data_IF_896084109104
#
_entry.id   IF_896084109104
#
_cell.length_a   1.000
_cell.length_b   1.000
_cell.length_c   1.000
_cell.angle_alpha   90.00
_cell.angle_beta   90.00
_cell.angle_gamma   90.00
#
_symmetry.space_group_name_H-M   'P 1'
#
loop_
_entity.id
_entity.type
_entity.pdbx_description
1 polymer ?
#
# COMPACT_ATOMS: atom_id res chain seq x y z
N UNK A 1 3.62 15.39 -2.65
CA UNK A 1 2.95 14.26 -3.10
C UNK A 1 4.01 13.38 -3.62
N UNK A 2 3.50 12.33 -3.39
CA UNK A 2 4.35 10.65 -3.43
C UNK A 2 3.06 10.03 -4.28
N UNK A 3 3.78 9.23 -5.29
CA UNK A 3 3.27 8.31 -6.04
C UNK A 3 3.34 6.55 -5.44
N UNK A 4 2.83 6.03 -5.41
CA UNK A 4 3.58 4.78 -4.60
C UNK A 4 3.61 3.39 -5.30
N UNK A 5 4.68 2.45 -5.85
CA UNK A 5 4.46 1.51 -6.41
C UNK A 5 4.04 0.01 -5.58
N UNK A 6 3.15 -0.49 -6.69
CA UNK A 6 2.54 -1.93 -5.90
C UNK A 6 3.17 -2.19 -4.53
N UNK A 7 4.68 -2.58 -4.92
CA UNK A 7 5.33 -3.22 -3.78
C UNK A 7 5.75 -1.76 -2.49
N UNK A 8 6.20 -1.36 -2.87
CA UNK A 8 6.15 -0.05 -1.82
C UNK A 8 4.86 -0.14 -0.85
N UNK A 9 3.58 0.06 -1.74
CA UNK A 9 2.30 -0.21 -0.78
C UNK A 9 2.34 -1.01 0.18
N UNK A 10 2.83 -2.37 -0.36
CA UNK A 10 2.33 -3.62 0.19
C UNK A 10 3.37 -3.62 1.27
N UNK A 11 4.87 -2.73 1.38
CA UNK A 11 5.52 -3.39 2.55
C UNK A 11 5.28 -1.99 3.44
N UNK A 12 4.83 -0.66 3.01
CA UNK A 12 4.36 -0.18 3.85
C UNK A 12 3.34 -0.52 4.86
N UNK A 13 1.93 -1.18 4.16
CA UNK A 13 1.43 -2.15 5.20
C UNK A 13 1.52 -2.94 5.89
N UNK A 14 2.25 -4.20 5.12
CA UNK A 14 2.56 -5.09 5.89
C UNK A 14 3.82 -5.48 6.26
N UNK A 15 5.02 -4.68 6.13
CA UNK A 15 6.38 -4.96 6.54
C UNK A 15 7.79 -3.70 5.96
N UNK A 16 6.94 -2.88 7.18
CA UNK A 16 7.49 -1.38 6.95
C UNK A 16 9.20 -1.16 6.99
N UNK A 17 9.19 -2.31 8.09
CA UNK A 17 11.08 -2.44 8.33
C UNK A 17 11.95 -2.29 6.66
N UNK A 18 10.97 -2.90 5.42
CA UNK A 18 12.09 -3.26 4.20
C UNK A 18 12.21 -1.87 3.74
N UNK A 19 11.17 -0.87 3.93
CA UNK A 19 11.39 0.66 3.72
C UNK A 19 12.48 0.96 3.88
N UNK A 20 13.35 1.93 3.47
CA UNK A 20 14.07 2.70 3.52
C UNK A 20 14.28 3.97 5.00
N UNK A 21 15.13 4.38 5.95
CA UNK A 21 14.79 5.34 6.64
C UNK A 21 14.28 6.44 5.65
N UNK A 22 15.01 7.27 5.08
CA UNK A 22 14.56 8.12 4.30
C UNK A 22 13.21 7.72 3.20
N UNK A 23 12.70 7.01 2.84
CA UNK A 23 11.39 6.54 2.42
C UNK A 23 10.57 6.68 3.12
N UNK A 24 10.55 5.99 4.58
CA UNK A 24 9.83 5.95 6.07
C UNK A 24 9.41 7.86 6.11
N UNK A 25 10.82 8.31 6.39
CA UNK A 25 10.40 9.78 6.43
C UNK A 25 10.05 10.75 5.42
N UNK A 26 9.75 10.38 3.65
CA UNK A 26 9.47 11.60 3.06
C UNK A 26 7.91 10.56 3.33
N UNK A 27 7.73 9.47 3.14
CA UNK A 27 6.06 8.56 3.11
C UNK A 27 4.99 9.37 4.09
N UNK A 28 5.70 9.20 5.50
CA UNK A 28 5.29 9.60 6.79
C UNK A 28 4.81 11.28 6.77
N UNK A 29 6.02 12.37 5.99
CA UNK A 29 5.88 13.54 6.06
C UNK A 29 4.94 13.86 5.09
N UNK A 30 4.56 12.91 4.15
CA UNK A 30 3.57 13.18 2.60
C UNK A 30 2.26 12.28 3.14
N UNK A 31 1.96 11.95 4.30
CA UNK A 31 1.09 10.81 4.56
C UNK A 31 0.04 12.23 5.22
N UNK A 32 0.98 13.06 6.42
CA UNK A 32 0.38 14.37 7.04
C UNK A 32 -0.73 15.37 6.38
N UNK A 33 -0.10 15.43 4.92
CA UNK A 33 -0.85 16.28 3.84
C UNK A 33 -1.58 15.46 2.37
N UNK A 34 -2.04 14.37 3.03
CA UNK A 34 -2.95 13.08 2.00
C UNK A 34 -2.51 13.62 0.34
N UNK A 35 -0.98 13.13 0.83
CA UNK A 35 -0.27 13.72 -0.40
C UNK A 35 0.29 11.93 -1.03
N UNK A 36 -0.18 11.29 -0.51
CA UNK A 36 -0.24 9.91 -0.91
C UNK A 36 -1.07 8.92 -2.56
N UNK A 37 -0.07 8.78 -3.36
CA UNK A 37 -0.94 8.32 -4.62
C UNK A 37 -0.78 7.17 -4.30
N UNK A 38 -1.69 6.32 -5.04
CA UNK A 38 -1.81 4.84 -5.49
C UNK A 38 -2.33 4.70 -6.65
N UNK A 39 -1.87 4.34 -8.02
CA UNK A 39 -3.42 4.00 -9.14
C UNK A 39 -3.74 2.63 -9.00
N UNK A 40 -4.98 2.71 -9.79
CA UNK A 40 -5.86 2.11 -9.83
C UNK A 40 -5.43 0.61 -9.99
N UNK A 41 -4.18 0.62 -11.16
CA UNK A 41 -3.72 -0.44 -11.82
C UNK A 41 -2.66 -1.40 -10.61
N UNK A 42 -2.54 -0.79 -9.80
CA UNK A 42 -1.47 -1.07 -8.42
C UNK A 42 -2.32 -1.78 -8.01
N UNK A 43 -3.51 -1.68 -7.62
CA UNK A 43 -4.96 -2.23 -6.80
C UNK A 43 -5.22 -3.63 -7.60
N UNK A 44 -6.03 -3.29 -8.84
CA UNK A 44 -5.58 -4.52 -9.63
C UNK A 44 -4.92 -5.71 -9.75
N UNK A 45 -3.59 -5.05 -9.74
CA UNK A 45 -2.28 -6.28 -9.53
C UNK A 45 -2.28 -7.13 -8.33
N UNK A 46 -2.66 -6.20 -6.92
CA UNK A 46 -2.84 -6.79 -5.77
C UNK A 46 -3.91 -7.99 -6.04
N UNK A 47 -5.16 -7.36 -6.16
CA UNK A 47 -6.21 -8.26 -6.49
C UNK A 47 -5.96 -9.46 -7.51
N UNK A 48 -5.21 -9.45 -8.50
CA UNK A 48 -5.03 -10.68 -9.33
C UNK A 48 -3.90 -10.90 -9.34
N UNK A 49 -2.72 -10.82 -7.99
CA UNK A 49 -1.73 -11.74 -7.41
C UNK A 49 -2.57 -12.65 -6.56
N UNK A 50 -3.65 -12.04 -5.84
CA UNK A 50 -4.06 -12.74 -4.64
C UNK A 50 -5.03 -13.94 -4.87
N UNK A 51 -5.79 -13.50 -6.18
CA UNK A 51 -7.01 -14.40 -6.46
C UNK A 51 -5.66 -15.65 -7.51
N UNK A 52 -5.02 -15.64 -8.30
CA UNK A 52 -3.84 -16.51 -8.50
C UNK A 52 -2.88 -17.23 -7.12
N UNK A 53 -3.28 -16.90 -5.97
CA UNK A 53 -2.51 -17.39 -5.05
C UNK A 53 -1.06 -17.08 -5.32
N UNK A 54 -0.38 -16.30 -5.67
CA UNK A 54 0.87 -15.28 -5.71
C UNK A 54 1.20 -14.32 -4.85
N UNK A 55 -0.09 -13.86 -4.41
CA UNK A 55 -0.03 -12.89 -3.41
C UNK A 55 -1.02 -13.71 -1.74
N UNK A 56 -0.09 -13.78 -0.64
CA UNK A 56 -1.06 -14.34 0.34
C UNK A 56 -1.20 -12.87 1.48
N UNK A 57 -2.74 -12.39 1.26
CA UNK A 57 -3.45 -11.46 2.24
C UNK A 57 -3.70 -12.28 3.38
N UNK A 58 -3.72 -11.53 4.61
CA UNK A 58 -4.35 -11.82 5.98
C UNK A 58 -6.41 -11.83 5.27
N UNK A 59 -6.92 -11.08 4.86
CA UNK A 59 -7.97 -10.85 4.17
C UNK A 59 -8.45 -11.21 3.18
N UNK A 60 -9.61 -11.12 2.96
CA UNK A 60 -10.16 -11.46 1.53
C UNK A 60 -9.61 -9.79 0.90
N UNK A 61 -9.58 -9.82 -0.47
CA UNK A 61 -8.96 -8.56 -1.33
C UNK A 61 -10.14 -7.21 -1.50
N UNK A 62 -11.29 -7.71 -0.79
CA UNK A 62 -12.34 -6.45 -1.01
C UNK A 62 -12.24 -5.76 0.62
N UNK A 63 -11.88 -6.97 1.50
CA UNK A 63 -12.03 -6.21 3.20
C UNK A 63 -10.78 -5.45 3.07
N UNK A 64 -9.58 -6.16 2.90
CA UNK A 64 -8.16 -5.89 2.89
C UNK A 64 -7.92 -4.49 2.21
N UNK A 65 -8.36 -4.40 1.14
CA UNK A 65 -8.79 -2.96 0.19
C UNK A 65 -9.37 -2.12 0.96
N UNK A 66 -10.44 -2.02 1.81
CA UNK A 66 -11.32 -1.20 2.67
C UNK A 66 -10.19 -0.52 3.72
N UNK A 67 -9.54 -1.22 4.57
CA UNK A 67 -8.62 -1.39 5.29
C UNK A 67 -7.54 -0.13 4.86
N UNK A 68 -7.21 -0.94 3.87
CA UNK A 68 -6.27 -0.40 3.25
C UNK A 68 -6.16 1.25 2.70
N UNK A 69 -7.61 1.44 2.08
CA UNK A 69 -7.55 2.85 1.97
C UNK A 69 -8.26 3.83 3.48
N UNK A 70 -8.33 3.03 4.31
CA UNK A 70 -8.62 4.04 5.75
C UNK A 70 -6.81 3.81 6.36
N UNK A 71 -5.76 3.44 6.32
CA UNK A 71 -4.68 3.86 6.74
C UNK A 71 -4.50 5.02 6.22
N UNK A 72 -4.49 4.74 4.79
CA UNK A 72 -3.35 5.99 3.32
C UNK A 72 -4.60 7.40 3.88
N UNK A 73 -5.44 7.58 4.96
CA UNK A 73 -6.46 8.41 4.82
C UNK A 73 -6.63 9.13 6.23
N UNK A 74 -5.49 9.05 6.77
CA UNK A 74 -5.06 9.32 8.63
C UNK A 74 -4.42 10.88 8.76
#
# INVERSE_FOLDING_TARGET
MIFLDTHIWLWLLHEPSQLSQAAQEAIESEESQNGLLISAISVWEVAVKSSVNKLVLPLPIDEWYQLAQTANAK
#
